data_IF_962889492070
#
_entry.id   IF_962889492070
#
_cell.length_a   1.000
_cell.length_b   1.000
_cell.length_c   1.000
_cell.angle_alpha   90.00
_cell.angle_beta   90.00
_cell.angle_gamma   90.00
#
_symmetry.space_group_name_H-M   'P 1'
#
loop_
_entity.id
_entity.type
_entity.pdbx_description
1 polymer ?
#
# COMPACT_ATOMS: atom_id res chain seq x y z
N UNK A 1 -22.67 -51.92 6.69
CA UNK A 1 -21.32 -51.13 6.45
C UNK A 1 -21.49 -50.26 5.34
N UNK A 2 -21.50 -48.87 5.56
CA UNK A 2 -21.54 -48.01 4.33
C UNK A 2 -20.51 -46.84 4.57
N UNK A 3 -19.81 -46.75 4.07
CA UNK A 3 -18.87 -46.06 4.08
C UNK A 3 -18.99 -44.39 3.73
N UNK A 4 -18.66 -43.63 4.73
CA UNK A 4 -19.23 -42.19 4.23
C UNK A 4 -17.75 -41.68 3.54
N UNK A 5 -17.49 -40.91 2.48
CA UNK A 5 -16.76 -40.49 1.74
C UNK A 5 -17.02 -38.77 1.98
N UNK A 6 -15.82 -38.69 3.03
CA UNK A 6 -16.05 -36.80 3.25
C UNK A 6 -14.95 -36.24 2.68
N UNK A 7 -15.63 -35.68 1.86
CA UNK A 7 -14.64 -34.39 0.50
C UNK A 7 -14.43 -33.27 1.83
N UNK A 8 -12.99 -33.62 2.21
CA UNK A 8 -12.59 -31.97 2.63
C UNK A 8 -11.76 -31.07 2.08
N UNK A 9 -12.84 -30.28 1.34
CA UNK A 9 -12.15 -28.92 0.72
C UNK A 9 -11.24 -28.23 2.14
N UNK A 10 -10.23 -27.81 1.21
CA UNK A 10 -9.15 -27.39 2.09
C UNK A 10 -9.32 -25.74 1.53
N UNK A 11 -10.23 -25.19 2.28
CA UNK A 11 -10.15 -23.74 2.29
C UNK A 11 -8.58 -23.74 2.45
N UNK A 12 -7.89 -23.01 0.99
CA UNK A 12 -7.00 -22.15 0.99
C UNK A 12 -7.52 -20.62 1.34
N UNK A 13 -7.02 -20.35 2.72
CA UNK A 13 -7.47 -19.24 3.10
C UNK A 13 -6.62 -18.40 2.68
N UNK A 14 -6.57 -17.67 1.77
CA UNK A 14 -5.76 -16.34 1.14
C UNK A 14 -4.98 -15.57 1.74
N UNK A 15 -3.82 -15.94 2.06
CA UNK A 15 -2.62 -15.47 2.64
C UNK A 15 -2.45 -13.92 2.91
N UNK A 16 -3.72 -13.34 2.70
CA UNK A 16 -3.59 -11.88 3.18
C UNK A 16 -2.65 -11.94 4.49
N UNK A 17 -1.55 -12.99 4.70
CA UNK A 17 -0.76 -12.31 5.88
C UNK A 17 -0.55 -10.47 6.25
N UNK A 18 -1.12 -9.86 7.30
CA UNK A 18 -0.21 -8.52 7.22
C UNK A 18 0.98 -8.39 7.53
N UNK A 19 1.85 -7.99 6.30
CA UNK A 19 2.80 -8.09 5.82
C UNK A 19 3.38 -6.62 5.99
N UNK A 20 4.06 -6.68 6.96
CA UNK A 20 4.27 -5.69 8.04
C UNK A 20 5.73 -4.69 6.91
N UNK A 21 5.58 -3.55 6.99
CA UNK A 21 6.84 -2.96 6.29
C UNK A 21 7.62 -3.20 6.58
N UNK A 22 8.86 -3.91 5.97
CA UNK A 22 10.39 -4.43 6.22
C UNK A 22 10.84 -3.61 6.35
N UNK A 23 11.13 -2.45 6.44
CA UNK A 23 11.83 -1.21 5.91
C UNK A 23 10.92 -0.44 7.41
N UNK A 24 10.24 -0.11 8.25
CA UNK A 24 9.61 0.61 9.17
C UNK A 24 10.36 1.21 10.15
N UNK A 25 11.39 0.47 10.54
CA UNK A 25 12.21 0.43 11.52
C UNK A 25 13.83 1.08 10.98
N UNK A 26 14.26 1.34 9.63
CA UNK A 26 15.38 1.57 9.09
C UNK A 26 15.49 3.32 8.35
N UNK A 27 15.65 4.12 9.69
CA UNK A 27 15.62 5.98 9.05
C UNK A 27 16.22 6.52 7.97
N UNK A 28 17.25 5.52 7.00
CA UNK A 28 17.56 5.94 5.59
C UNK A 28 16.87 5.05 4.45
N UNK A 29 15.59 4.43 4.92
CA UNK A 29 14.49 3.71 3.70
C UNK A 29 13.53 4.81 3.85
N UNK A 30 13.39 5.48 5.22
CA UNK A 30 12.46 6.50 5.26
C UNK A 30 12.75 7.80 4.41
N UNK A 31 14.24 8.40 4.73
CA UNK A 31 14.40 9.40 3.54
C UNK A 31 14.78 9.01 2.50
N UNK A 32 14.77 7.72 1.56
CA UNK A 32 14.48 7.44 0.64
C UNK A 32 12.98 7.66 0.07
N UNK A 33 12.55 6.72 0.89
CA UNK A 33 10.91 7.18 0.77
C UNK A 33 10.57 8.37 0.08
N UNK A 34 10.37 9.43 1.72
CA UNK A 34 10.51 10.70 1.15
C UNK A 34 11.12 11.34 0.15
N UNK A 35 11.91 10.93 -0.72
CA UNK A 35 12.74 11.45 -1.78
C UNK A 35 11.82 10.96 -2.83
N UNK A 36 11.76 9.33 -2.72
CA UNK A 36 10.48 9.00 -4.07
C UNK A 36 8.81 9.45 -3.82
N UNK A 37 8.60 9.81 -2.65
CA UNK A 37 7.13 10.70 -2.55
C UNK A 37 7.57 11.83 -2.84
N UNK A 38 8.60 12.58 -2.95
CA UNK A 38 8.51 13.89 -3.21
C UNK A 38 9.09 13.61 -5.04
N UNK A 39 9.52 12.96 -5.64
CA UNK A 39 9.56 12.55 -7.01
C UNK A 39 8.14 12.34 -7.66
N UNK A 40 7.36 11.60 -7.23
CA UNK A 40 6.43 10.66 -8.26
C UNK A 40 4.94 11.00 -7.31
N UNK A 41 4.66 11.63 -6.04
CA UNK A 41 2.97 11.36 -5.07
C UNK A 41 2.80 12.59 -5.32
N UNK A 42 3.65 14.05 -5.14
CA UNK A 42 3.57 15.47 -3.97
C UNK A 42 2.63 16.09 -5.37
N UNK A 43 2.68 15.89 -6.24
CA UNK A 43 1.57 16.61 -7.77
C UNK A 43 0.34 16.37 -7.47
N UNK A 44 0.20 15.25 -6.80
CA UNK A 44 -1.38 14.58 -6.88
C UNK A 44 -1.61 15.07 -5.33
N UNK A 45 -1.12 14.51 -4.22
CA UNK A 45 -1.18 14.48 -2.86
C UNK A 45 -0.35 14.98 -2.15
N UNK A 46 0.16 16.20 -2.76
CA UNK A 46 1.00 17.45 -1.72
C UNK A 46 2.33 16.50 -1.39
N UNK A 47 3.16 18.04 -0.94
CA UNK A 47 4.25 18.34 -0.21
C UNK A 47 3.92 17.52 1.64
N UNK A 48 4.46 16.77 1.80
CA UNK A 48 4.34 15.77 2.94
C UNK A 48 3.15 15.38 3.27
N UNK A 49 2.23 14.96 2.24
CA UNK A 49 0.96 14.29 1.93
C UNK A 49 0.00 15.12 2.69
N UNK A 50 -0.11 16.61 2.80
CA UNK A 50 -0.99 17.49 2.26
C UNK A 50 -1.88 17.03 1.44
N UNK A 51 -3.12 18.41 0.97
CA UNK A 51 -3.86 18.05 0.01
C UNK A 51 -2.77 18.42 -1.64
N UNK A 52 -2.95 17.94 -2.19
CA UNK A 52 -2.27 18.35 -3.82
C UNK A 52 -3.55 18.53 -4.65
N UNK A 53 -2.78 19.04 -5.68
CA UNK A 53 -4.21 19.25 -6.59
C UNK A 53 -5.46 18.74 -7.21
N UNK A 54 -4.75 16.84 -7.41
CA UNK A 54 -5.58 16.13 -8.02
C UNK A 54 -5.64 14.77 -7.11
N UNK A 55 -5.55 14.80 -5.61
CA UNK A 55 -5.53 14.18 -5.20
C UNK A 55 -5.63 14.45 -3.38
N UNK A 56 -6.46 13.54 -2.75
CA UNK A 56 -6.41 14.10 -1.06
C UNK A 56 -4.89 13.77 -0.69
N UNK A 57 -5.58 14.85 0.32
CA UNK A 57 -4.13 15.01 1.73
C UNK A 57 -4.38 13.66 2.51
N UNK A 58 -2.61 13.22 2.43
CA UNK A 58 -2.80 11.36 3.01
C UNK A 58 -2.03 11.27 4.59
N UNK A 59 -1.68 12.52 5.01
CA UNK A 59 -1.08 12.72 6.45
C UNK A 59 -2.40 13.80 7.27
N UNK A 60 -3.76 14.04 6.86
CA UNK A 60 -4.77 15.02 7.62
C UNK A 60 -5.28 13.59 8.39
N UNK A 61 -5.01 13.98 9.88
CA UNK A 61 -5.68 13.11 10.92
C UNK A 61 -6.81 13.02 10.80
N UNK A 62 -7.13 11.47 10.90
CA UNK A 62 -8.62 11.24 11.00
C UNK A 62 -9.36 10.92 9.77
N UNK A 63 -8.83 11.35 8.61
CA UNK A 63 -8.98 10.76 7.56
C UNK A 63 -8.70 8.99 7.77
N UNK A 64 -9.29 8.58 6.30
CA UNK A 64 -9.44 6.98 6.20
C UNK A 64 -8.13 6.18 6.07
N UNK A 65 -7.39 6.92 5.40
CA UNK A 65 -5.77 6.63 4.69
C UNK A 65 -4.82 6.26 6.18
N UNK A 66 -5.60 7.46 7.25
CA UNK A 66 -3.90 7.38 8.16
C UNK A 66 -4.68 6.21 9.57
N UNK A 67 -5.46 5.61 8.81
CA UNK A 67 -5.99 4.22 9.72
C UNK A 67 -5.69 2.61 8.63
N UNK A 68 -4.85 2.82 7.19
CA UNK A 68 -4.65 1.88 6.47
C UNK A 68 -3.50 1.72 7.05
N UNK A 69 -3.18 0.16 7.36
CA UNK A 69 -1.92 -0.72 7.32
C UNK A 69 -0.92 -0.52 6.00
N UNK A 70 0.30 -0.52 6.41
CA UNK A 70 1.47 -0.24 4.89
C UNK A 70 1.24 -1.32 4.08
N UNK A 71 0.91 -2.62 4.12
CA UNK A 71 0.01 -3.74 3.47
C UNK A 71 -1.07 -2.87 2.43
N UNK A 72 -2.05 -2.05 3.31
CA UNK A 72 -3.27 -1.53 2.24
C UNK A 72 -2.40 -0.51 1.57
N UNK A 73 -1.64 0.50 2.07
CA UNK A 73 -1.35 1.29 1.40
C UNK A 73 -0.22 1.52 0.38
N UNK A 74 0.57 -0.16 0.78
CA UNK A 74 1.48 -0.56 -0.63
C UNK A 74 0.48 -0.92 -1.62
N UNK A 75 -0.21 -2.02 -1.36
CA UNK A 75 -1.14 -1.94 -2.26
C UNK A 75 -1.92 -1.55 -3.47
N UNK A 76 -2.45 -0.27 -2.53
CA UNK A 76 -2.84 1.10 -3.46
C UNK A 76 -1.52 1.72 -4.27
N UNK A 77 -0.62 1.94 -3.82
CA UNK A 77 0.50 2.65 -4.57
C UNK A 77 1.13 1.57 -6.22
N UNK A 78 1.01 0.25 -5.54
CA UNK A 78 1.25 -0.56 -6.41
C UNK A 78 0.07 -1.34 -7.57
N UNK A 79 -0.90 -1.27 -7.21
CA UNK A 79 -1.86 -1.30 -8.12
C UNK A 79 -2.87 -0.45 -8.57
N UNK A 80 -2.74 1.01 -8.05
CA UNK A 80 -3.61 2.30 -8.14
C UNK A 80 -4.88 1.83 -7.23
N UNK A 81 -5.71 3.09 -7.26
CA UNK A 81 -7.31 2.72 -6.89
C UNK A 81 -8.12 2.80 -8.30
N UNK A 82 -8.90 1.76 -8.46
CA UNK A 82 -10.04 1.47 -9.51
C UNK A 82 -11.22 2.27 -9.50
N UNK A 83 -11.29 2.84 -10.35
CA UNK A 83 -12.34 4.17 -10.59
C UNK A 83 -11.88 5.37 -9.83
N UNK A 84 -10.61 5.44 -9.67
CA UNK A 84 -9.90 6.56 -9.13
C UNK A 84 -9.63 7.23 -10.00
N UNK A 85 -8.51 8.58 -10.18
CA UNK A 85 -7.36 8.79 -11.07
C UNK A 85 -6.25 8.42 -10.42
N UNK A 86 -6.16 7.62 -9.35
CA UNK A 86 -5.06 6.98 -8.28
C UNK A 86 -4.29 6.55 -9.78
N UNK A 87 -3.11 5.88 -10.30
CA UNK A 87 -2.65 5.37 -11.22
C UNK A 87 -1.82 4.33 -10.37
N UNK A 88 -1.98 3.13 -10.99
CA UNK A 88 -0.78 1.52 -10.87
C UNK A 88 0.87 2.54 -11.04
N UNK A 89 1.70 1.97 -9.99
CA UNK A 89 2.80 2.13 -10.35
C UNK A 89 3.83 0.83 -10.07
N UNK A 90 3.23 -0.45 -10.06
CA UNK A 90 3.95 -1.63 -10.71
C UNK A 90 4.61 -1.36 -11.71
N UNK A 91 5.64 -1.78 -11.95
CA UNK A 91 6.53 -1.93 -13.01
C UNK A 91 7.18 0.01 -13.50
N UNK A 92 6.64 0.99 -12.21
CA UNK A 92 7.44 2.08 -12.44
C UNK A 92 8.60 2.13 -11.50
N UNK A 93 8.08 1.64 -10.49
CA UNK A 93 8.70 1.40 -8.82
C UNK A 93 8.84 -0.29 -8.77
N UNK A 94 9.94 -0.56 -7.98
CA UNK A 94 10.15 -1.46 -7.49
C UNK A 94 9.33 -1.79 -6.05
N UNK A 95 9.16 -3.10 -5.45
CA UNK A 95 8.31 -3.37 -4.40
C UNK A 95 9.08 -2.70 -3.07
N UNK A 96 10.71 -3.36 -2.96
CA UNK A 96 10.58 -2.06 -2.01
C UNK A 96 11.08 -0.45 -2.23
N UNK A 97 10.87 -0.29 -3.38
CA UNK A 97 10.61 1.11 -3.09
C UNK A 97 9.25 1.49 -2.75
N UNK A 98 7.86 1.01 -2.74
CA UNK A 98 7.26 0.94 -2.64
C UNK A 98 6.65 0.88 -1.05
N UNK A 99 7.11 -0.33 -0.81
CA UNK A 99 7.36 -0.23 0.83
C UNK A 99 8.35 0.77 1.57
N UNK A 100 8.94 1.22 0.94
CA UNK A 100 9.64 2.74 1.68
C UNK A 100 8.93 3.63 1.70
N UNK A 101 7.83 4.05 0.64
CA UNK A 101 6.85 5.11 0.90
C UNK A 101 5.54 4.75 1.74
N UNK A 102 5.14 3.53 1.37
CA UNK A 102 4.21 3.13 2.34
C UNK A 102 4.65 3.31 4.30
#
# INVERSE_FOLDING_TARGET
MKRALLIAFALAASAAQAQTNPFANNPAAVDEGRSLYNSTCTGCHGANGAAGEFGPGLAIPGRSYARRSDAEIFGAIQHGIPGTPMPAHQGKLTDDQIWKIA
#
